data_IF_380196876232
#
_entry.id   IF_380196876232
#
_cell.length_a   1.000
_cell.length_b   1.000
_cell.length_c   1.000
_cell.angle_alpha   90.00
_cell.angle_beta   90.00
_cell.angle_gamma   90.00
#
_symmetry.space_group_name_H-M   'P 1'
#
loop_
_entity.id
_entity.type
_entity.pdbx_description
1 polymer ?
#
# COMPACT_ATOMS: atom_id res chain seq x y z
N UNK A 1 -32.25 8.98 19.29
CA UNK A 1 -31.15 8.56 18.81
C UNK A 1 -30.04 7.61 19.51
N UNK A 2 -30.19 6.46 18.45
CA UNK A 2 -29.40 5.28 19.62
C UNK A 2 -27.80 5.33 19.68
N UNK A 3 -27.08 6.61 19.01
CA UNK A 3 -25.53 6.62 18.60
C UNK A 3 -25.09 6.62 19.67
N UNK A 4 -25.87 7.52 20.96
CA UNK A 4 -24.89 7.91 22.53
C UNK A 4 -24.58 6.82 23.22
N UNK A 5 -25.28 5.54 23.21
CA UNK A 5 -25.44 4.16 23.89
C UNK A 5 -24.27 3.83 23.47
N UNK A 6 -23.62 3.72 22.75
CA UNK A 6 -22.67 2.92 22.41
C UNK A 6 -21.39 3.62 22.59
N UNK A 7 -21.56 4.95 22.97
CA UNK A 7 -19.90 5.76 23.38
C UNK A 7 -19.72 5.29 24.76
N UNK A 8 -20.48 4.69 25.44
CA UNK A 8 -19.96 4.73 26.88
C UNK A 8 -19.96 3.05 27.02
N UNK A 9 -19.52 2.01 25.95
CA UNK A 9 -19.44 0.58 26.56
C UNK A 9 -17.95 0.62 25.79
N UNK A 10 -17.30 -0.24 26.50
CA UNK A 10 -15.84 -0.31 27.42
C UNK A 10 -15.54 -0.70 25.50
N UNK A 11 -14.41 -0.08 24.77
CA UNK A 11 -13.76 -0.92 23.90
C UNK A 11 -12.98 -1.94 23.85
N UNK A 12 -13.07 -3.23 23.72
CA UNK A 12 -12.96 -4.63 23.55
C UNK A 12 -11.58 -5.06 22.71
N UNK A 13 -11.49 -3.83 21.40
CA UNK A 13 -10.84 -4.17 20.53
C UNK A 13 -10.19 -2.70 20.26
N UNK A 14 -8.35 -2.88 20.53
CA UNK A 14 -7.96 -1.01 20.09
C UNK A 14 -7.51 -1.00 18.28
N UNK A 15 -8.29 0.16 18.13
CA UNK A 15 -8.05 0.27 16.73
C UNK A 15 -7.00 0.56 16.19
N UNK A 16 -6.12 -0.50 15.32
CA UNK A 16 -4.72 -0.14 14.86
C UNK A 16 -4.68 0.84 13.30
N UNK A 17 -4.31 1.76 13.44
CA UNK A 17 -4.00 2.75 12.39
C UNK A 17 -3.08 1.94 11.26
N UNK A 18 -3.08 2.48 10.05
CA UNK A 18 -2.38 1.71 9.23
C UNK A 18 -0.78 3.23 9.28
N UNK A 19 0.15 2.16 9.20
CA UNK A 19 1.18 3.44 9.05
C UNK A 19 0.72 4.46 7.07
N UNK A 20 1.77 5.52 7.28
CA UNK A 20 1.72 6.41 6.21
C UNK A 20 2.05 5.25 4.57
N UNK A 21 2.99 4.72 5.20
CA UNK A 21 3.82 4.04 3.88
C UNK A 21 2.75 2.45 3.69
N UNK A 22 2.36 2.03 4.70
CA UNK A 22 1.37 0.45 4.35
C UNK A 22 -0.20 1.18 3.65
N UNK A 23 -0.58 2.18 4.07
CA UNK A 23 -1.27 2.92 3.04
C UNK A 23 -1.25 3.15 1.68
N UNK A 24 0.13 3.68 2.03
CA UNK A 24 0.07 4.05 0.26
C UNK A 24 0.81 2.71 -0.45
N UNK A 25 0.67 1.65 -0.10
CA UNK A 25 1.39 0.43 -0.52
C UNK A 25 -0.15 -0.34 -0.81
N UNK A 26 -0.81 0.18 -0.05
CA UNK A 26 -2.71 -0.17 0.20
C UNK A 26 -3.04 -0.04 -1.41
N UNK A 27 -3.47 1.50 -0.99
CA UNK A 27 -3.95 2.29 -2.17
C UNK A 27 -3.48 1.51 -3.77
N UNK A 28 -1.87 1.04 -3.95
CA UNK A 28 -1.41 0.96 -5.15
C UNK A 28 -1.90 -0.04 -5.44
N UNK A 29 -1.80 -1.23 -4.30
CA UNK A 29 -2.34 -2.52 -4.84
C UNK A 29 -3.50 -2.66 -4.89
N UNK A 30 -4.35 -1.81 -4.46
CA UNK A 30 -6.22 -1.94 -5.03
C UNK A 30 -6.27 -1.64 -5.88
N UNK A 31 -5.58 -0.54 -6.86
CA UNK A 31 -5.16 0.16 -8.21
C UNK A 31 -5.19 -1.56 -9.21
N UNK A 32 -4.08 -2.11 -8.75
CA UNK A 32 -3.50 -3.46 -9.41
C UNK A 32 -4.05 -4.23 -9.53
N UNK A 33 -5.27 -4.81 -8.24
CA UNK A 33 -6.00 -5.59 -8.16
C UNK A 33 -7.54 -5.00 -9.18
N UNK A 34 -7.58 -3.86 -9.37
CA UNK A 34 -8.60 -3.31 -10.19
C UNK A 34 -8.32 -3.62 -11.67
N UNK A 35 -7.31 -3.54 -12.23
CA UNK A 35 -6.75 -3.49 -13.15
C UNK A 35 -6.14 -4.85 -13.87
N UNK A 36 -5.92 -5.87 -12.80
CA UNK A 36 -5.97 -7.24 -12.81
C UNK A 36 -7.26 -8.04 -13.38
N UNK A 37 -8.68 -7.27 -12.63
CA UNK A 37 -9.78 -7.83 -12.96
C UNK A 37 -10.40 -7.54 -13.92
N UNK A 38 -10.22 -5.91 -14.14
CA UNK A 38 -10.47 -5.59 -15.58
C UNK A 38 -10.12 -6.23 -16.45
N UNK A 39 -8.61 -6.64 -16.62
CA UNK A 39 -8.40 -7.09 -18.17
C UNK A 39 -8.27 -8.61 -18.11
N UNK A 40 -8.57 -9.14 -17.50
CA UNK A 40 -9.15 -10.86 -16.90
C UNK A 40 -10.26 -10.71 -16.40
N UNK A 41 -11.57 -10.86 -16.45
CA UNK A 41 -12.89 -11.37 -15.23
C UNK A 41 -12.58 -12.52 -14.87
N UNK A 42 -12.06 -13.38 -15.57
CA UNK A 42 -12.16 -14.73 -14.97
C UNK A 42 -10.58 -14.98 -13.81
N UNK A 43 -10.11 -13.58 -13.63
CA UNK A 43 -8.92 -14.16 -13.03
C UNK A 43 -9.42 -14.49 -11.15
N UNK A 44 -8.79 -15.00 -11.03
CA UNK A 44 -9.27 -16.06 -9.82
C UNK A 44 -8.25 -15.56 -8.69
N UNK A 45 -6.41 -15.10 -8.79
CA UNK A 45 -5.52 -14.98 -8.23
C UNK A 45 -4.60 -13.69 -8.91
N UNK A 46 -4.08 -12.76 -8.12
CA UNK A 46 -3.61 -11.74 -8.38
C UNK A 46 -2.26 -12.02 -7.90
N UNK A 47 -1.03 -12.22 -8.11
CA UNK A 47 0.40 -11.94 -7.50
C UNK A 47 1.03 -11.31 -8.00
N UNK A 48 2.08 -10.71 -7.02
CA UNK A 48 2.90 -9.89 -7.18
C UNK A 48 4.49 -9.96 -6.42
N UNK A 49 5.66 -10.32 -7.24
CA UNK A 49 6.68 -10.29 -6.45
C UNK A 49 6.60 -8.89 -5.76
N UNK A 50 8.09 -8.66 -4.85
CA UNK A 50 8.46 -7.67 -4.02
C UNK A 50 8.89 -6.63 -4.99
N UNK A 51 9.67 -7.22 -6.21
CA UNK A 51 10.44 -5.89 -6.77
C UNK A 51 9.31 -5.38 -7.58
N UNK A 52 8.28 -6.11 -8.31
CA UNK A 52 7.25 -5.59 -9.05
C UNK A 52 6.29 -4.63 -8.09
N UNK A 53 5.65 -5.08 -6.85
CA UNK A 53 5.38 -3.99 -5.80
C UNK A 53 5.81 -2.65 -5.12
N UNK A 54 7.43 -3.14 -5.21
CA UNK A 54 8.10 -1.71 -4.99
C UNK A 54 8.34 -0.69 -6.13
N UNK A 55 8.23 -1.40 -7.60
CA UNK A 55 8.10 -0.40 -8.88
C UNK A 55 6.85 0.36 -9.04
N UNK A 56 5.40 -0.55 -8.68
CA UNK A 56 4.52 0.77 -8.49
C UNK A 56 4.20 1.76 -7.78
N UNK A 57 5.13 1.71 -6.36
CA UNK A 57 4.98 2.98 -5.42
C UNK A 57 6.55 3.91 -5.63
N UNK A 58 7.47 3.65 -6.34
CA UNK A 58 8.55 4.19 -6.66
C UNK A 58 8.45 5.84 -6.49
N UNK A 59 7.74 5.85 -7.79
CA UNK A 59 7.22 7.58 -7.39
C UNK A 59 7.08 8.18 -6.12
N UNK A 60 6.18 7.46 -5.25
CA UNK A 60 5.77 8.24 -3.84
C UNK A 60 6.71 8.11 -2.44
N UNK A 61 8.33 7.30 -2.71
CA UNK A 61 9.46 7.15 -2.06
C UNK A 61 10.03 7.84 -2.65
N UNK A 62 10.77 8.75 -1.69
CA UNK A 62 12.50 9.53 -2.19
C UNK A 62 13.33 8.42 -2.75
N UNK A 63 13.67 8.57 -3.68
CA UNK A 63 14.77 7.46 -4.18
C UNK A 63 16.30 7.77 -2.99
N UNK A 64 16.46 6.80 -2.30
CA UNK A 64 17.42 6.16 -1.37
C UNK A 64 18.91 5.64 -1.97
N UNK A 65 20.16 5.76 -1.46
CA UNK A 65 21.09 5.05 -2.05
C UNK A 65 21.40 3.86 -1.84
N UNK A 66 20.24 3.42 -0.86
CA UNK A 66 20.23 1.81 0.37
C UNK A 66 19.04 0.93 0.06
N UNK A 67 19.16 0.35 -1.22
CA UNK A 67 18.31 -0.64 -1.64
C UNK A 67 17.75 -1.72 -0.62
N UNK A 68 19.03 -1.55 0.60
CA UNK A 68 18.45 -2.85 1.38
C UNK A 68 17.65 -2.19 2.72
N UNK A 69 17.74 -1.31 2.65
CA UNK A 69 16.89 -0.43 3.47
C UNK A 69 15.87 0.00 3.48
N UNK A 70 15.20 0.10 1.90
CA UNK A 70 14.49 0.45 1.23
C UNK A 70 13.34 -0.99 1.16
N UNK A 71 13.90 -2.21 0.77
CA UNK A 71 13.87 -3.15 1.00
C UNK A 71 12.73 -3.78 2.13
N UNK A 72 13.73 -3.35 3.37
CA UNK A 72 13.20 -4.03 4.44
C UNK A 72 11.84 -3.06 5.09
N UNK A 73 12.20 -2.06 4.55
CA UNK A 73 11.03 -0.90 5.04
C UNK A 73 9.25 -1.26 3.83
N UNK A 74 9.82 -2.34 2.69
CA UNK A 74 8.63 -2.29 1.65
C UNK A 74 8.01 -3.41 2.51
N UNK A 75 8.82 -4.36 3.04
CA UNK A 75 8.92 -5.70 3.97
C UNK A 75 8.21 -5.49 4.97
N UNK A 76 8.37 -4.36 5.81
CA UNK A 76 7.36 -4.12 7.12
C UNK A 76 6.08 -3.49 6.44
N UNK A 77 5.92 -3.07 5.80
CA UNK A 77 4.37 -2.53 5.17
C UNK A 77 3.73 -3.61 4.53
N UNK A 78 4.02 -4.68 3.83
CA UNK A 78 3.55 -5.30 3.16
C UNK A 78 3.17 -6.25 4.62
N UNK A 79 4.39 -6.57 5.55
CA UNK A 79 3.73 -7.44 6.71
C UNK A 79 2.47 -7.36 7.65
N UNK A 80 2.54 -5.68 7.68
CA UNK A 80 1.29 -4.89 8.24
C UNK A 80 0.24 -5.29 7.60
N UNK A 81 0.68 -5.17 6.17
CA UNK A 81 -0.95 -5.22 5.11
C UNK A 81 -1.31 -6.71 5.21
N UNK A 82 -0.59 -7.91 5.45
CA UNK A 82 -0.70 -8.96 5.67
C UNK A 82 -1.95 -9.36 6.92
N UNK A 83 -0.83 -8.87 7.92
CA UNK A 83 -1.42 -9.06 9.05
C UNK A 83 -2.82 -9.06 9.15
N UNK A 84 -3.43 -7.79 8.60
CA UNK A 84 -4.86 -7.48 8.35
C UNK A 84 -5.49 -8.54 7.11
N UNK A 85 -4.87 -9.71 6.61
CA UNK A 85 -5.36 -10.35 5.26
C UNK A 85 -5.62 -9.45 3.84
N UNK A 86 -5.12 -8.00 4.03
CA UNK A 86 -4.88 -7.34 2.39
C UNK A 86 -4.10 -8.38 1.84
N UNK A 87 -3.20 -8.82 2.00
CA UNK A 87 -2.25 -9.56 1.27
C UNK A 87 -1.86 -10.61 1.49
N UNK A 88 -1.37 -11.31 1.12
CA UNK A 88 -1.10 -12.90 1.32
C UNK A 88 0.37 -13.14 0.90
N UNK A 89 1.66 -13.71 1.68
CA UNK A 89 3.12 -13.59 1.21
C UNK A 89 2.51 -15.41 1.32
N UNK A 90 3.75 -15.41 -0.23
CA UNK A 90 3.69 -16.86 -0.94
C UNK A 90 4.89 -17.27 -0.63
N UNK A 91 5.43 -18.31 -0.54
CA UNK A 91 6.48 -19.07 -0.47
C UNK A 91 7.44 -18.17 -1.62
N UNK A 92 8.80 -18.10 -1.23
CA UNK A 92 9.89 -17.12 -2.44
C UNK A 92 9.73 -18.10 -3.69
N UNK A 93 9.56 -17.33 -4.83
CA UNK A 93 9.63 -18.21 -6.11
C UNK A 93 11.18 -17.84 -6.60
N UNK A 94 10.95 -19.30 -7.24
CA UNK A 94 12.54 -19.53 -7.57
C UNK A 94 13.48 -19.01 -8.50
N UNK A 95 12.53 -17.87 -8.66
CA UNK A 95 13.57 -16.81 -9.58
C UNK A 95 13.94 -15.65 -9.13
N UNK A 96 14.56 -15.88 -8.33
CA UNK A 96 15.73 -14.49 -7.72
C UNK A 96 15.16 -14.41 -6.52
N UNK A 97 14.83 -15.18 -5.36
CA UNK A 97 14.66 -15.24 -4.22
C UNK A 97 13.47 -13.70 -3.41
N UNK A 98 12.77 -13.72 -4.30
CA UNK A 98 11.98 -12.55 -3.97
C UNK A 98 10.91 -12.74 -3.53
N UNK A 99 10.67 -12.32 -2.20
CA UNK A 99 9.10 -12.82 -1.62
C UNK A 99 7.80 -12.75 -2.85
N UNK A 100 6.73 -13.64 -2.91
CA UNK A 100 5.66 -13.30 -3.32
C UNK A 100 4.66 -12.95 -3.17
N UNK A 101 3.10 -12.30 -3.03
CA UNK A 101 2.20 -11.80 -2.57
C UNK A 101 1.29 -11.86 -3.40
N UNK A 102 0.11 -12.44 -2.96
CA UNK A 102 -1.54 -12.61 -3.42
C UNK A 102 -2.28 -11.70 -2.62
N UNK A 103 -2.40 -10.86 -3.49
CA UNK A 103 -3.55 -9.43 -3.77
C UNK A 103 -5.01 -10.26 -3.30
N UNK A 104 -5.78 -9.67 -1.75
CA UNK A 104 -6.65 -10.14 -1.77
C UNK A 104 -7.78 -9.20 -1.98
N UNK A 105 -9.19 -9.12 -2.33
CA UNK A 105 -10.52 -8.73 -2.00
C UNK A 105 -10.62 -7.97 -1.22
N UNK A 106 -10.56 -7.88 0.15
CA UNK A 106 -10.28 -7.13 1.17
C UNK A 106 -9.69 -6.01 0.99
N UNK A 107 -8.40 -5.89 0.39
CA UNK A 107 -7.85 -4.30 -0.55
C UNK A 107 -9.85 -3.64 -1.18
N UNK A 108 -10.26 -4.13 -1.59
CA UNK A 108 -11.74 -3.47 -2.35
C UNK A 108 -12.66 -2.40 -0.94
N UNK A 109 -12.80 -3.79 -0.14
CA UNK A 109 -13.36 -2.98 1.23
C UNK A 109 -12.71 -1.68 1.70
N UNK A 110 -11.43 -1.92 2.19
CA UNK A 110 -10.60 -1.20 2.77
C UNK A 110 -10.60 -0.14 2.35
N UNK A 111 -10.53 -0.05 1.18
CA UNK A 111 -9.73 1.61 0.07
C UNK A 111 -11.03 1.62 -0.95
N UNK A 112 -11.41 2.71 -0.78
CA UNK A 112 -12.71 3.40 -1.61
C UNK A 112 -11.44 3.99 -3.03
N UNK A 113 -11.90 4.08 -3.84
CA UNK A 113 -11.39 4.10 -5.24
C UNK A 113 -11.35 5.63 -5.46
N UNK A 114 -12.37 6.28 -5.15
CA UNK A 114 -12.62 7.61 -4.85
C UNK A 114 -11.57 8.86 -4.16
N UNK A 115 -11.40 8.02 -2.45
CA UNK A 115 -10.77 8.32 -1.40
C UNK A 115 -9.37 7.94 -1.57
N UNK A 116 -8.58 6.97 -2.60
CA UNK A 116 -8.08 6.50 -3.34
C UNK A 116 -6.93 7.50 -4.01
N UNK A 117 -7.77 7.82 -5.08
CA UNK A 117 -7.33 9.05 -5.91
C UNK A 117 -6.79 10.01 -5.36
N UNK A 118 -7.99 10.86 -4.47
CA UNK A 118 -7.82 12.27 -3.72
C UNK A 118 -6.78 11.96 -2.94
N UNK A 119 -6.42 10.89 -2.44
CA UNK A 119 -5.30 10.78 -1.43
C UNK A 119 -4.11 10.56 -2.23
N UNK A 120 -3.79 10.21 -3.37
CA UNK A 120 -2.76 9.74 -3.96
C UNK A 120 -2.07 11.08 -4.72
N UNK A 121 -2.86 12.10 -5.05
CA UNK A 121 -2.69 13.46 -5.77
C UNK A 121 -2.62 14.34 -4.66
N UNK A 122 -3.03 14.37 -3.62
CA UNK A 122 -2.31 14.95 -2.95
C UNK A 122 -1.06 14.85 -1.87
N UNK A 123 -0.42 13.20 -2.33
CA UNK A 123 0.85 12.85 -1.98
C UNK A 123 1.64 13.59 -3.29
N UNK A 124 1.26 13.53 -4.54
CA UNK A 124 2.28 13.82 -5.61
C UNK A 124 1.92 15.05 -5.54
N UNK A 125 0.94 15.95 -5.13
CA UNK A 125 1.25 17.98 -5.16
C UNK A 125 2.09 17.88 -3.79
N UNK A 126 2.34 17.28 -2.80
CA UNK A 126 3.41 17.34 -1.59
C UNK A 126 5.02 17.08 -2.22
N UNK A 127 4.66 15.80 -2.98
CA UNK A 127 6.14 15.44 -3.18
C UNK A 127 6.67 16.73 -4.16
N UNK A 128 5.95 17.37 -5.05
CA UNK A 128 6.34 18.20 -5.84
C UNK A 128 6.97 19.52 -5.08
N UNK A 129 5.88 19.85 -4.46
CA UNK A 129 6.16 21.57 -3.63
C UNK A 129 7.93 21.24 -2.71
N UNK A 130 8.31 19.44 -2.91
CA UNK A 130 9.50 19.65 -1.60
C UNK A 130 10.79 19.15 -2.57
N UNK A 131 10.35 19.24 -3.68
CA UNK A 131 11.23 19.18 -5.28
C UNK A 131 11.56 20.61 -5.59
N UNK A 132 10.70 21.47 -5.68
CA UNK A 132 10.94 22.39 -5.96
C UNK A 132 11.60 23.61 -5.03
N UNK A 133 11.48 23.00 -3.64
CA UNK A 133 11.68 23.57 -2.57
C UNK A 133 13.70 23.19 -2.50
N UNK A 134 14.45 21.90 -2.89
CA UNK A 134 15.37 21.35 -3.01
C UNK A 134 16.01 21.71 -3.68
N UNK A 135 15.09 22.46 -5.30
CA UNK A 135 15.95 23.31 -6.45
C UNK A 135 16.48 24.23 -5.86
N UNK A 136 15.65 24.78 -5.06
CA UNK A 136 15.97 26.38 -4.96
C UNK A 136 17.02 26.25 -3.29
N UNK A 137 17.24 25.77 -3.17
CA UNK A 137 18.39 25.76 -1.84
C UNK A 137 19.47 25.04 -2.47
N UNK A 138 19.66 24.50 -3.42
CA UNK A 138 21.33 23.91 -4.12
C UNK A 138 21.42 25.14 -4.94
N UNK A 139 21.11 26.34 -5.50
CA UNK A 139 21.86 27.38 -6.21
C UNK A 139 22.22 28.81 -5.16
#
# INVERSE_FOLDING_TARGET
MPDDELRDLPRIVRRRQLSLGATIYGFFLRQELDRAIKDDPNVTRVRRNLRQIRELVAEFFPATNNDSADRKAATGYLTDLAELGFVKRIAESGDGNESEYELTRLLRAKFNPIAAEQFLERIKSHLARRQTRSSHESA
#
